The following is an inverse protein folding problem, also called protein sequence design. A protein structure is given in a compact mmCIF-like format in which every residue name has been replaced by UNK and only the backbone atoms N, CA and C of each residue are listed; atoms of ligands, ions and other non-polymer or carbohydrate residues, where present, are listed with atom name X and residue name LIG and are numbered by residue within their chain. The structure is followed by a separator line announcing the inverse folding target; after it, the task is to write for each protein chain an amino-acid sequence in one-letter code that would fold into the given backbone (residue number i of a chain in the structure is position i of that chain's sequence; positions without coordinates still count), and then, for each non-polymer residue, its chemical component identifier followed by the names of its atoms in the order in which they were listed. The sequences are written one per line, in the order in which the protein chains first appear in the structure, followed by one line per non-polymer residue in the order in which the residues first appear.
data_IF_780451981556
#
_entry.id   IF_780451981556
#
_cell.length_a   1.000
_cell.length_b   1.000
_cell.length_c   1.000
_cell.angle_alpha   90.00
_cell.angle_beta   90.00
_cell.angle_gamma   90.00
#
_symmetry.space_group_name_H-M   'P 1'
#
loop_
_entity.id
_entity.type
_entity.pdbx_description
1 polymer ?
#
# COMPACT_ATOMS: atom_id res chain seq x y z
N UNK A 1 41.03 -0.12 -8.29
CA UNK A 1 39.92 0.26 -9.51
C UNK A 1 39.31 1.71 -8.80
N UNK A 2 38.91 2.46 -10.02
CA UNK A 2 38.78 4.01 -9.58
C UNK A 2 37.23 3.62 -9.76
N UNK A 3 36.58 3.13 -8.29
CA UNK A 3 35.30 3.53 -8.11
C UNK A 3 34.31 4.92 -8.23
N UNK A 4 33.49 4.84 -9.24
CA UNK A 4 32.79 5.88 -9.78
C UNK A 4 32.13 6.25 -8.15
N UNK A 5 32.05 7.26 -7.49
CA UNK A 5 31.40 7.96 -6.54
C UNK A 5 29.46 7.51 -6.66
N UNK A 6 29.08 7.46 -8.03
CA UNK A 6 27.82 6.94 -8.30
C UNK A 6 27.67 4.89 -7.95
N UNK A 7 28.89 4.49 -8.32
CA UNK A 7 28.53 3.10 -7.77
C UNK A 7 28.17 2.70 -6.34
N UNK A 8 29.06 3.84 -5.49
CA UNK A 8 29.04 3.86 -3.85
C UNK A 8 27.18 4.07 -3.56
N UNK A 9 26.38 4.93 -4.68
CA UNK A 9 25.07 5.49 -4.02
C UNK A 9 24.28 4.02 -4.40
N UNK A 10 24.15 3.92 -5.60
CA UNK A 10 23.65 2.36 -6.70
C UNK A 10 23.83 0.93 -4.92
N UNK A 11 24.96 0.58 -4.34
CA UNK A 11 25.68 -0.30 -3.63
C UNK A 11 24.61 -0.04 -2.54
N UNK A 12 24.95 1.12 -1.85
CA UNK A 12 24.18 1.38 -0.55
C UNK A 12 22.60 1.39 -0.73
N UNK A 13 22.03 2.08 -1.76
CA UNK A 13 20.18 1.60 -2.40
C UNK A 13 20.20 -0.28 -2.43
N UNK A 14 20.76 -0.36 -3.22
CA UNK A 14 20.51 -2.18 -3.00
C UNK A 14 20.75 -2.70 -1.80
N UNK A 15 21.90 -2.62 -0.61
CA UNK A 15 22.15 -3.28 0.24
C UNK A 15 20.36 -2.49 1.16
N UNK A 16 20.74 -1.32 1.35
CA UNK A 16 19.49 -1.07 2.39
C UNK A 16 17.49 -1.57 1.87
N UNK A 17 17.59 -1.72 -0.06
CA UNK A 17 16.33 -2.41 -0.15
C UNK A 17 16.40 -3.97 -0.09
N UNK A 18 17.66 -4.53 0.22
CA UNK A 18 17.92 -6.15 0.49
C UNK A 18 17.37 -5.91 2.01
N UNK A 19 17.78 -5.22 3.19
CA UNK A 19 17.09 -5.33 4.12
C UNK A 19 15.59 -4.93 4.65
N UNK A 20 15.23 -4.12 3.52
CA UNK A 20 13.72 -4.38 3.24
C UNK A 20 12.71 -5.38 2.52
N UNK A 21 13.77 -6.09 2.02
CA UNK A 21 13.26 -7.88 1.84
C UNK A 21 13.10 -8.62 2.81
N UNK A 22 13.02 -8.32 4.26
CA UNK A 22 13.08 -9.51 4.91
C UNK A 22 11.50 -9.30 5.01
N UNK A 23 10.69 -9.72 4.22
CA UNK A 23 9.42 -9.65 4.16
C UNK A 23 8.49 -10.22 5.86
N UNK A 24 9.75 -11.55 5.70
CA UNK A 24 9.41 -12.11 7.13
C UNK A 24 8.59 -11.27 8.40
N UNK A 25 9.53 -10.42 8.29
CA UNK A 25 9.71 -9.40 9.56
C UNK A 25 8.01 -8.30 9.69
N UNK A 26 7.72 -8.39 8.81
CA UNK A 26 6.35 -7.67 8.48
C UNK A 26 5.11 -8.08 8.27
N UNK A 27 5.01 -9.53 7.93
CA UNK A 27 4.08 -10.72 7.20
C UNK A 27 3.89 -11.68 8.77
N UNK A 28 5.30 -12.05 9.31
CA UNK A 28 5.18 -13.19 9.82
C UNK A 28 5.44 -14.68 9.12
N UNK A 29 5.92 -15.81 10.41
CA UNK A 29 5.85 -17.01 9.99
C UNK A 29 4.48 -17.62 8.83
N UNK A 30 4.70 -18.64 8.81
CA UNK A 30 2.98 -19.20 8.18
C UNK A 30 2.45 -20.05 9.28
N UNK A 31 1.13 -19.90 9.30
CA UNK A 31 0.51 -20.25 10.84
C UNK A 31 -0.03 -21.59 10.18
N UNK A 32 0.05 -22.56 11.38
CA UNK A 32 -0.83 -23.89 11.50
C UNK A 32 -1.72 -23.76 11.80
N UNK A 33 -2.83 -24.10 11.41
CA UNK A 33 -4.14 -24.63 11.93
C UNK A 33 -4.22 -25.89 12.96
N UNK A 34 -5.36 -26.08 13.74
CA UNK A 34 -5.43 -27.37 14.45
C UNK A 34 -6.03 -28.40 13.72
N UNK A 35 -6.72 -27.94 12.38
CA UNK A 35 -6.56 -29.14 11.17
C UNK A 35 -5.40 -29.34 10.71
N UNK A 36 -4.74 -28.86 10.53
CA UNK A 36 -3.02 -29.25 9.80
C UNK A 36 -2.81 -28.68 8.78
N UNK A 37 -3.46 -27.35 8.52
CA UNK A 37 -3.66 -26.83 7.29
C UNK A 37 -2.60 -25.36 7.34
N UNK A 38 -1.62 -25.00 6.62
CA UNK A 38 -0.72 -24.04 6.78
C UNK A 38 -1.43 -22.76 6.22
N UNK A 39 -1.37 -21.78 6.84
CA UNK A 39 -1.77 -20.48 5.98
C UNK A 39 -0.74 -19.76 5.57
N UNK A 40 -0.59 -19.32 4.51
CA UNK A 40 0.95 -18.34 4.02
C UNK A 40 0.56 -16.82 3.38
N UNK A 41 0.67 -15.99 4.04
CA UNK A 41 0.61 -14.21 3.48
C UNK A 41 0.98 -13.88 2.25
N UNK A 42 0.86 -13.97 1.07
CA UNK A 42 0.69 -13.40 0.11
C UNK A 42 0.98 -11.89 0.08
N UNK A 43 2.07 -11.45 -0.16
CA UNK A 43 1.93 -9.31 -0.67
C UNK A 43 2.90 -9.41 -1.77
N UNK A 44 2.10 -7.65 -2.01
CA UNK A 44 2.74 -6.95 -3.03
C UNK A 44 3.77 -6.06 -2.84
N UNK A 45 5.16 -6.94 -3.43
CA UNK A 45 6.53 -5.41 -2.76
C UNK A 45 6.51 -4.33 -3.55
N UNK A 46 6.76 -3.25 -3.31
CA UNK A 46 7.15 -2.12 -4.80
C UNK A 46 8.32 -1.71 -4.06
N UNK A 47 9.15 -1.37 -4.88
CA UNK A 47 10.35 -0.37 -4.69
C UNK A 47 10.54 0.52 -5.12
N UNK A 48 10.86 1.70 -4.97
CA UNK A 48 11.35 3.05 -5.53
C UNK A 48 12.96 3.48 -5.15
N UNK A 49 13.34 3.96 -5.67
CA UNK A 49 14.76 4.40 -5.93
C UNK A 49 14.92 5.74 -7.20
N UNK A 50 15.86 6.90 -6.44
CA UNK A 50 16.14 7.67 -7.23
C UNK A 50 17.66 8.29 -6.55
N UNK A 51 18.45 8.52 -7.42
CA UNK A 51 19.80 9.28 -7.77
C UNK A 51 19.90 10.06 -8.08
N UNK A 52 20.78 11.21 -7.96
CA UNK A 52 21.39 12.27 -8.48
C UNK A 52 22.30 12.46 -8.01
N UNK A 53 23.40 13.46 -8.55
CA UNK A 53 24.42 13.91 -8.72
C UNK A 53 25.20 14.73 -9.50
N UNK A 54 26.55 15.76 -9.39
CA UNK A 54 27.05 16.55 -10.30
C UNK A 54 28.35 16.68 -10.13
N UNK A 55 29.48 16.41 -10.52
CA UNK A 55 30.73 16.83 -10.06
C UNK A 55 31.12 18.37 -10.38
N UNK A 56 31.70 19.16 -9.49
CA UNK A 56 32.09 20.48 -9.48
C UNK A 56 33.79 20.63 -10.07
N UNK A 57 33.58 20.94 -11.22
CA UNK A 57 34.89 21.86 -11.35
C UNK A 57 35.82 22.80 -10.85
N UNK A 58 36.30 22.68 -9.77
CA UNK A 58 36.71 23.46 -8.88
C UNK A 58 38.06 23.98 -9.54
N UNK A 59 38.17 24.94 -10.77
CA UNK A 59 39.12 25.60 -11.22
C UNK A 59 40.24 26.47 -10.04
N UNK A 60 41.07 25.59 -9.21
CA UNK A 60 41.84 26.27 -8.74
C UNK A 60 42.90 27.41 -9.20
N UNK A 61 42.24 28.45 -8.73
CA UNK A 61 42.47 29.74 -8.71
C UNK A 61 42.43 30.23 -7.22
N UNK A 62 42.93 29.59 -6.48
CA UNK A 62 43.30 30.31 -5.32
C UNK A 62 44.02 31.70 -5.66
N UNK A 63 43.35 32.44 -5.27
CA UNK A 63 44.08 34.04 -5.15
C UNK A 63 45.06 33.86 -3.79
N UNK A 64 46.08 33.32 -4.19
CA UNK A 64 47.30 33.29 -3.15
C UNK A 64 48.71 33.51 -3.95
N UNK A 65 49.28 34.07 -4.33
CA UNK A 65 50.75 34.17 -4.53
C UNK A 65 52.09 33.42 -4.96
N UNK A 66 52.75 33.44 -5.93
CA UNK A 66 53.96 33.04 -5.87
C UNK A 66 54.73 32.05 -5.64
N UNK A 67 55.15 31.06 -6.60
CA UNK A 67 56.52 30.32 -6.63
C UNK A 67 56.31 28.35 -6.27
N UNK A 68 57.00 28.18 -7.63
CA UNK A 68 57.51 26.98 -6.92
C UNK A 68 56.92 25.85 -7.64
N UNK A 69 57.41 25.43 -9.23
CA UNK A 69 57.29 24.17 -9.97
C UNK A 69 57.02 23.31 -8.86
N UNK A 70 55.85 22.41 -9.53
CA UNK A 70 56.08 20.86 -10.10
C UNK A 70 54.35 20.71 -11.05
N UNK A 71 54.75 19.67 -12.26
CA UNK A 71 53.48 19.23 -12.95
C UNK A 71 53.04 17.65 -12.16
N UNK A 72 52.28 18.37 -11.56
CA UNK A 72 51.75 16.48 -10.66
C UNK A 72 50.69 16.24 -11.89
N UNK A 73 50.97 15.78 -13.15
CA UNK A 73 50.11 15.36 -14.09
C UNK A 73 49.58 13.89 -13.25
N UNK A 74 48.22 13.91 -12.10
CA UNK A 74 47.48 13.13 -12.00
C UNK A 74 46.06 13.65 -12.36
N UNK A 75 45.13 12.62 -12.81
CA UNK A 75 43.57 13.09 -12.76
C UNK A 75 43.65 13.79 -11.59
N UNK A 76 43.29 15.48 -11.63
CA UNK A 76 42.37 16.25 -10.85
C UNK A 76 41.10 15.23 -10.07
N UNK A 77 40.97 14.52 -9.10
CA UNK A 77 39.94 14.16 -8.92
C UNK A 77 38.76 15.49 -8.34
N UNK A 78 37.58 15.41 -9.39
CA UNK A 78 36.58 16.71 -9.28
C UNK A 78 35.73 16.62 -8.01
N UNK A 79 35.30 17.34 -7.09
CA UNK A 79 35.06 16.94 -5.69
C UNK A 79 33.68 16.96 -6.49
N UNK A 80 33.02 16.10 -6.14
CA UNK A 80 31.56 15.12 -6.33
C UNK A 80 30.55 15.69 -5.16
N UNK A 81 29.42 16.11 -5.59
CA UNK A 81 28.24 15.86 -4.64
C UNK A 81 26.79 15.52 -5.05
N UNK A 82 26.61 14.34 -4.41
CA UNK A 82 25.09 14.20 -4.69
C UNK A 82 24.09 13.72 -3.52
N UNK A 83 22.56 13.15 -4.51
CA UNK A 83 22.09 12.04 -2.84
C UNK A 83 21.71 11.41 -3.73
N UNK A 84 20.80 10.32 -2.52
CA UNK A 84 20.02 9.22 -2.94
C UNK A 84 19.18 9.19 -1.98
N UNK A 85 17.58 8.31 -2.50
CA UNK A 85 16.80 7.94 -1.68
C UNK A 85 15.80 6.84 -2.58
N UNK A 86 15.37 6.21 -1.70
CA UNK A 86 14.24 4.98 -2.19
C UNK A 86 13.28 4.72 -0.46
N UNK A 87 12.42 3.83 -1.09
CA UNK A 87 11.47 3.52 -0.11
C UNK A 87 11.02 2.30 -0.45
N UNK A 88 10.37 1.48 0.35
CA UNK A 88 9.53 0.35 0.15
C UNK A 88 8.44 0.37 0.39
N UNK A 89 7.25 0.31 -0.34
CA UNK A 89 5.67 -0.62 -0.08
C UNK A 89 5.50 -2.08 0.32
N UNK A 90 5.26 -2.42 1.06
CA UNK A 90 4.64 -4.19 1.07
C UNK A 90 3.41 -3.93 1.49
N UNK A 91 2.19 -4.54 0.73
CA UNK A 91 0.88 -4.18 0.72
C UNK A 91 0.14 -6.04 0.91
N UNK A 92 0.11 -6.30 2.06
CA UNK A 92 -0.85 -7.76 2.09
C UNK A 92 -1.93 -7.61 1.02
N UNK A 93 -1.96 -8.60 0.01
CA UNK A 93 -2.89 -8.98 -1.33
C UNK A 93 -3.82 -9.90 -1.56
N UNK A 94 -3.10 -11.44 -0.57
CA UNK A 94 -3.93 -12.53 -0.18
C UNK A 94 -3.66 -13.77 0.80
N UNK A 95 -4.04 -14.59 1.32
CA UNK A 95 -3.96 -15.65 2.27
C UNK A 95 -3.74 -16.50 1.21
N UNK A 96 -2.81 -17.71 1.09
CA UNK A 96 -2.60 -19.00 0.62
C UNK A 96 -2.79 -20.08 1.62
N UNK A 97 -4.17 -21.05 1.67
CA UNK A 97 -4.24 -21.82 2.70
C UNK A 97 -3.88 -23.13 1.81
N UNK A 98 -2.87 -23.72 2.28
CA UNK A 98 -2.25 -25.48 1.81
C UNK A 98 -2.94 -26.23 3.03
N UNK A 99 -3.76 -27.03 2.62
CA UNK A 99 -4.53 -27.99 3.38
C UNK A 99 -4.37 -30.08 2.40
N UNK A 100 -4.29 -30.95 3.03
CA UNK A 100 -4.87 -31.92 2.70
C UNK A 100 -6.01 -32.29 1.55
N UNK A 101 -6.51 -31.16 2.03
CA UNK A 101 -7.73 -30.78 0.34
C UNK A 101 -7.38 -30.31 -0.90
N UNK A 102 -6.28 -29.87 -0.50
CA UNK A 102 -5.97 -28.82 -1.53
C UNK A 102 -5.31 -27.13 -0.97
N UNK A 103 -5.37 -26.80 -2.29
CA UNK A 103 -4.51 -25.46 -1.88
C UNK A 103 -5.86 -24.26 -2.64
N UNK A 104 -6.23 -23.47 -2.03
CA UNK A 104 -7.38 -22.58 -1.41
C UNK A 104 -6.17 -20.76 -1.31
N UNK A 105 -6.99 -19.86 -2.25
CA UNK A 105 -6.40 -18.95 -1.76
C UNK A 105 -7.56 -17.66 -1.64
N UNK A 106 -7.28 -16.57 -0.29
CA UNK A 106 -8.19 -15.67 -0.25
C UNK A 106 -7.83 -14.74 -0.40
N UNK A 107 -8.00 -13.66 -1.39
CA UNK A 107 -7.49 -11.94 -1.79
C UNK A 107 -8.24 -11.69 -0.79
N UNK A 108 -7.27 -10.34 -0.65
CA UNK A 108 -7.91 -9.40 0.88
C UNK A 108 -8.46 -8.00 -0.21
N UNK A 109 -8.78 -8.28 -1.33
CA UNK A 109 -9.52 -7.20 -2.12
C UNK A 109 -11.07 -7.08 -1.79
N UNK A 110 -11.14 -5.66 -1.04
CA UNK A 110 -12.37 -5.83 -0.57
C UNK A 110 -13.86 -5.06 -1.44
N UNK A 111 -12.96 -4.57 -2.63
CA UNK A 111 -14.39 -4.08 -3.62
C UNK A 111 -15.24 -4.94 -4.14
N UNK A 112 -15.53 -6.17 -3.48
CA UNK A 112 -16.51 -7.02 -4.13
C UNK A 112 -17.80 -7.58 -2.76
N UNK A 113 -17.10 -7.17 -1.26
CA UNK A 113 -17.84 -7.06 -0.44
C UNK A 113 -19.07 -6.37 -0.03
N UNK A 114 -19.03 -5.29 -0.67
CA UNK A 114 -19.83 -3.82 -0.46
C UNK A 114 -21.21 -4.15 -1.28
N UNK A 115 -20.89 -4.87 -2.78
CA UNK A 115 -22.09 -5.29 -3.72
C UNK A 115 -22.70 -6.27 -3.19
N UNK A 116 -22.17 -7.07 -2.85
CA UNK A 116 -22.95 -8.42 -2.04
C UNK A 116 -23.79 -7.89 -0.69
N UNK A 117 -22.73 -7.37 0.12
CA UNK A 117 -23.91 -7.16 1.33
C UNK A 117 -24.72 -5.69 1.04
N UNK A 118 -25.14 -5.04 0.09
CA UNK A 118 -26.19 -4.25 -0.41
C UNK A 118 -27.23 -4.84 -1.12
N UNK A 119 -26.57 -6.14 -1.70
CA UNK A 119 -28.21 -6.66 -1.98
C UNK A 119 -28.54 -7.80 -0.97
N UNK A 120 -27.63 -8.65 -0.11
CA UNK A 120 -28.37 -8.87 1.12
C UNK A 120 -29.39 -7.70 1.71
N UNK A 121 -29.23 -6.65 1.91
CA UNK A 121 -30.15 -5.81 2.74
C UNK A 121 -30.95 -5.05 1.75
N UNK A 122 -31.08 -5.45 0.46
CA UNK A 122 -32.20 -5.34 -0.47
C UNK A 122 -33.79 -5.70 0.18
N UNK A 123 -34.03 -7.00 0.06
CA UNK A 123 -35.28 -7.40 0.53
C UNK A 123 -35.71 -7.31 1.92
N UNK A 124 -35.10 -7.07 2.97
CA UNK A 124 -35.63 -5.93 3.94
C UNK A 124 -36.13 -4.84 3.94
N UNK A 125 -35.29 -4.37 3.15
CA UNK A 125 -35.71 -2.49 2.88
C UNK A 125 -36.80 -2.33 1.68
N UNK A 126 -37.27 -3.47 0.96
CA UNK A 126 -38.69 -3.64 0.01
C UNK A 126 -39.70 -3.77 0.78
N UNK A 127 -39.36 -4.78 1.61
CA UNK A 127 -40.24 -4.80 2.57
C UNK A 127 -41.01 -3.87 3.91
N UNK A 128 -39.86 -3.11 4.41
CA UNK A 128 -40.27 -1.70 5.01
C UNK A 128 -40.65 -1.36 4.34
N UNK A 129 -40.94 -0.54 3.22
CA UNK A 129 -41.11 0.50 2.64
C UNK A 129 -42.60 0.07 2.16
N UNK A 130 -42.80 -1.14 1.54
CA UNK A 130 -44.32 -1.84 1.36
C UNK A 130 -45.12 -1.85 2.59
N UNK A 131 -44.46 -2.05 3.61
CA UNK A 131 -45.38 -1.94 4.86
C UNK A 131 -45.45 -0.61 5.71
N UNK A 132 -44.97 0.36 5.34
CA UNK A 132 -45.03 1.64 5.59
C UNK A 132 -45.89 2.30 4.47
N UNK A 133 -46.09 2.27 3.35
CA UNK A 133 -47.15 2.81 2.45
C UNK A 133 -48.20 1.54 2.15
N UNK A 134 -48.66 0.80 2.94
CA UNK A 134 -49.81 0.09 2.95
C UNK A 134 -50.38 0.99 4.42
N UNK A 135 -49.85 1.46 5.57
CA UNK A 135 -50.41 1.82 6.40
C UNK A 135 -50.95 2.96 6.30
N UNK A 136 -50.30 3.94 5.09
CA UNK A 136 -50.71 4.51 4.88
C UNK A 136 -52.51 4.93 4.15
N UNK A 137 -52.41 4.10 3.41
CA UNK A 137 -53.82 3.73 3.14
C UNK A 137 -54.74 3.03 3.45
N UNK A 138 -54.82 2.85 4.66
CA UNK A 138 -56.18 2.17 5.10
C UNK A 138 -56.61 3.45 6.25
N UNK A 139 -56.13 4.07 6.12
CA UNK A 139 -56.77 5.50 7.09
C UNK A 139 -57.44 6.32 7.47
N UNK A 140 -58.40 6.72 6.09
CA UNK A 140 -59.20 7.58 6.15
C UNK A 140 -60.92 6.76 5.71
N UNK A 141 -61.58 6.11 6.40
CA UNK A 141 -63.14 5.93 6.29
C UNK A 141 -64.02 6.82 6.60
N UNK A 142 -64.68 7.28 6.58
CA UNK A 142 -65.19 8.28 7.28
C UNK A 142 -66.59 7.86 8.17
N UNK A 143 -66.59 8.47 9.72
CA UNK A 143 -67.20 7.80 10.45
C UNK A 143 -68.78 8.20 10.47
N UNK A 144 -69.58 7.82 9.77
CA UNK A 144 -70.92 8.21 10.10
C UNK A 144 -71.69 7.64 11.45
N UNK A 145 -71.57 8.68 12.03
CA UNK A 145 -72.28 8.84 13.65
C UNK A 145 -73.57 9.48 13.61
N UNK A 146 -74.76 8.14 13.13
CA UNK A 146 -76.09 8.45 13.34
C UNK A 146 -76.27 9.16 15.15
N UNK A 147 -76.87 10.21 15.27
CA UNK A 147 -77.52 10.60 16.32
C UNK A 147 -78.96 10.01 16.44
N UNK A 148 -79.12 9.25 17.23
CA UNK A 148 -80.67 8.66 17.51
C UNK A 148 -81.03 9.55 18.36
N UNK A 149 -82.05 10.09 18.83
CA UNK A 149 -82.42 11.29 19.47
C UNK A 149 -83.57 10.60 20.63
N UNK A 150 -83.82 10.50 21.45
CA UNK A 150 -84.79 9.76 22.32
C UNK A 150 -86.36 10.00 21.70
N UNK A 151 -87.01 9.68 21.64
CA UNK A 151 -88.39 8.98 22.13
C UNK A 151 -88.99 8.49 21.83
#
# INVERSE_FOLDING_TARGET
MSEHPIEGLMTTAMENLKQMIDVNTIIGDPVETPDGSVILTVSKVGFGFAAGGSEFIIDGKGKGGDNGDKPQSGPKQQPFGGGSGGGVSITPIAFLIVSSRGIKMLHLDENTHLLDRLLDLAPGAIEKIQGMLKKDHDGHGPDHHKQNVDF
#
